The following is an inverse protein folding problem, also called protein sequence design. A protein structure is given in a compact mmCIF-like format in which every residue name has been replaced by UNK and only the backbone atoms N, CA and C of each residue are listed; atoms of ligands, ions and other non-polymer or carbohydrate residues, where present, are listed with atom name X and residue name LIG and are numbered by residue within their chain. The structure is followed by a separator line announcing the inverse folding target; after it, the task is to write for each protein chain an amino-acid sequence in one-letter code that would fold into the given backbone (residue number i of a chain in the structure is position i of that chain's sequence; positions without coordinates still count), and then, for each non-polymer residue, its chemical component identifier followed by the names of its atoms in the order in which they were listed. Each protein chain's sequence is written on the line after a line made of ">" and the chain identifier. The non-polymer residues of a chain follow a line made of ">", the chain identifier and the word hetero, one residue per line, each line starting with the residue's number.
data_IF_679932541821
#
_entry.id   IF_679932541821
#
_cell.length_a   1.000
_cell.length_b   1.000
_cell.length_c   1.000
_cell.angle_alpha   90.00
_cell.angle_beta   90.00
_cell.angle_gamma   90.00
#
_symmetry.space_group_name_H-M   'P 1'
#
loop_
_entity.id
_entity.type
_entity.pdbx_description
1 polymer ?
#
# COMPACT_ATOMS: atom_id res chain seq x y z
N UNK A 1 13.91 6.02 -19.37
CA UNK A 1 14.39 6.67 -20.50
C UNK A 1 16.00 5.93 -20.70
N UNK A 2 15.61 5.07 -21.91
CA UNK A 2 16.80 3.98 -22.57
C UNK A 2 17.57 4.75 -23.55
N UNK A 3 19.15 5.05 -23.05
CA UNK A 3 20.09 5.94 -23.42
C UNK A 3 20.16 5.07 -24.77
N UNK A 4 19.97 5.79 -25.83
CA UNK A 4 20.38 5.38 -27.35
C UNK A 4 21.96 5.71 -27.71
N UNK A 5 22.98 5.15 -26.87
CA UNK A 5 24.37 5.18 -26.90
C UNK A 5 24.87 3.92 -25.83
N UNK A 6 24.41 3.79 -24.74
CA UNK A 6 25.35 2.71 -24.01
C UNK A 6 25.77 2.18 -24.96
N UNK A 7 27.35 1.86 -25.12
CA UNK A 7 28.10 0.78 -25.83
C UNK A 7 27.36 -1.04 -25.30
N UNK A 8 26.72 -1.32 -26.50
CA UNK A 8 26.07 -2.70 -26.16
C UNK A 8 27.32 -3.75 -26.19
N UNK A 9 27.27 -3.93 -24.56
CA UNK A 9 28.10 -4.27 -23.69
C UNK A 9 28.50 -6.37 -23.73
N UNK A 10 26.90 -6.37 -24.45
CA UNK A 10 26.44 -7.84 -24.51
C UNK A 10 27.77 -8.43 -26.19
N UNK A 11 28.11 -7.41 -27.03
CA UNK A 11 28.87 -7.87 -28.34
C UNK A 11 30.58 -8.01 -28.02
N UNK A 12 30.47 -7.24 -26.53
CA UNK A 12 32.01 -7.35 -26.21
C UNK A 12 31.95 -8.66 -25.55
N UNK A 13 30.89 -9.44 -25.15
CA UNK A 13 31.06 -10.44 -23.97
C UNK A 13 30.81 -11.60 -24.50
N UNK A 14 30.29 -11.47 -26.11
CA UNK A 14 29.94 -12.78 -26.73
C UNK A 14 31.18 -13.59 -27.13
N UNK A 15 32.23 -13.20 -27.26
CA UNK A 15 33.50 -13.81 -27.68
C UNK A 15 34.41 -14.43 -26.23
N UNK A 16 33.55 -13.88 -25.58
CA UNK A 16 34.12 -14.60 -23.90
C UNK A 16 33.79 -15.62 -23.40
N UNK A 17 32.48 -15.29 -23.55
CA UNK A 17 31.80 -16.16 -23.58
C UNK A 17 31.43 -17.47 -24.10
N UNK A 18 31.80 -17.22 -25.61
CA UNK A 18 31.83 -18.20 -26.78
C UNK A 18 33.11 -19.24 -26.47
N UNK A 19 34.17 -18.67 -26.35
CA UNK A 19 35.71 -19.33 -25.39
C UNK A 19 35.33 -20.36 -24.25
N UNK A 20 34.22 -19.98 -23.60
CA UNK A 20 34.43 -20.30 -22.25
C UNK A 20 35.37 -19.35 -21.38
N UNK A 21 35.83 -18.58 -21.68
CA UNK A 21 36.87 -17.66 -21.02
C UNK A 21 36.18 -17.15 -19.88
N UNK A 22 34.91 -16.55 -19.80
CA UNK A 22 33.95 -16.22 -19.32
C UNK A 22 32.78 -17.02 -18.36
N UNK A 23 32.55 -17.55 -17.39
CA UNK A 23 31.47 -18.17 -16.84
C UNK A 23 30.83 -17.05 -15.85
N UNK A 24 29.26 -17.38 -16.14
CA UNK A 24 28.37 -16.17 -15.75
C UNK A 24 26.77 -16.81 -15.06
N UNK A 25 26.58 -15.85 -14.41
CA UNK A 25 25.20 -16.67 -13.48
C UNK A 25 24.47 -15.13 -14.02
N UNK A 26 23.64 -15.12 -14.28
CA UNK A 26 22.20 -13.85 -14.39
C UNK A 26 21.42 -14.15 -13.90
N UNK A 27 20.71 -13.12 -13.22
CA UNK A 27 19.56 -13.10 -13.06
C UNK A 27 18.80 -11.64 -13.58
N UNK A 28 17.24 -12.50 -14.21
CA UNK A 28 16.58 -11.65 -15.13
C UNK A 28 14.89 -11.95 -15.22
N UNK A 29 14.27 -11.23 -15.39
CA UNK A 29 12.89 -12.13 -15.36
C UNK A 29 12.24 -12.91 -16.77
N UNK A 30 11.00 -13.53 -16.92
CA UNK A 30 11.13 -13.94 -17.77
C UNK A 30 10.75 -13.43 -19.31
N UNK A 31 10.14 -11.95 -18.88
CA UNK A 31 9.84 -10.85 -20.22
C UNK A 31 11.39 -10.28 -20.42
N UNK A 32 12.06 -10.35 -19.91
CA UNK A 32 13.80 -9.61 -20.43
C UNK A 32 14.00 -10.44 -21.46
N UNK A 33 14.00 -11.93 -20.66
CA UNK A 33 14.79 -13.18 -21.40
C UNK A 33 14.52 -13.03 -22.74
N UNK A 34 12.85 -13.47 -22.50
CA UNK A 34 12.42 -13.68 -24.16
C UNK A 34 12.66 -12.18 -24.69
N UNK A 35 12.69 -11.23 -24.13
CA UNK A 35 13.20 -9.77 -25.21
C UNK A 35 14.73 -9.89 -25.73
N UNK A 36 15.55 -10.21 -24.97
CA UNK A 36 17.04 -10.07 -24.88
C UNK A 36 17.53 -11.26 -25.09
N UNK A 37 18.05 -12.29 -24.83
CA UNK A 37 18.22 -13.48 -24.54
C UNK A 37 17.53 -14.37 -25.69
N UNK A 38 16.69 -14.89 -25.55
CA UNK A 38 16.04 -15.56 -26.08
C UNK A 38 15.66 -15.25 -27.74
N UNK A 39 15.91 -14.16 -28.01
CA UNK A 39 16.01 -13.88 -29.68
C UNK A 39 17.38 -13.53 -30.25
N UNK A 40 18.83 -13.83 -29.51
CA UNK A 40 20.19 -13.65 -29.98
C UNK A 40 20.29 -15.39 -29.76
N UNK A 41 20.82 -16.07 -30.77
CA UNK A 41 21.36 -17.13 -30.90
C UNK A 41 22.70 -17.48 -29.99
N UNK A 42 23.36 -16.85 -30.49
CA UNK A 42 24.77 -16.68 -29.88
C UNK A 42 24.45 -16.16 -28.06
N UNK A 43 23.50 -15.84 -27.35
CA UNK A 43 23.67 -15.76 -26.07
C UNK A 43 22.60 -16.78 -25.79
N UNK A 44 21.52 -17.24 -26.19
CA UNK A 44 20.42 -18.34 -26.41
C UNK A 44 21.23 -20.18 -26.18
N UNK A 45 22.42 -20.37 -26.88
CA UNK A 45 22.84 -21.39 -27.12
C UNK A 45 24.43 -21.22 -26.02
N UNK A 46 24.15 -20.56 -24.97
CA UNK A 46 25.09 -20.01 -24.01
C UNK A 46 24.92 -19.87 -22.72
N UNK A 47 23.78 -19.88 -22.42
CA UNK A 47 22.69 -20.04 -21.22
C UNK A 47 21.69 -21.12 -21.29
N UNK A 48 21.47 -21.79 -19.98
CA UNK A 48 20.92 -22.60 -19.67
C UNK A 48 19.75 -21.71 -18.80
N UNK A 49 18.56 -21.59 -19.26
CA UNK A 49 17.15 -20.96 -18.09
C UNK A 49 17.70 -22.34 -17.02
N UNK A 50 16.89 -21.29 -16.28
CA UNK A 50 16.49 -22.22 -14.82
C UNK A 50 15.56 -21.57 -14.46
N UNK A 51 14.22 -21.44 -14.55
CA UNK A 51 13.21 -21.45 -13.70
C UNK A 51 13.09 -20.99 -12.40
N UNK A 52 13.39 -20.31 -11.69
CA UNK A 52 12.92 -20.09 -10.13
C UNK A 52 11.57 -19.63 -9.82
N UNK A 53 10.70 -20.62 -9.06
CA UNK A 53 9.43 -19.66 -8.22
C UNK A 53 9.32 -19.11 -7.52
N UNK A 54 8.27 -18.65 -7.04
CA UNK A 54 9.02 -17.28 -5.69
C UNK A 54 8.68 -18.47 -4.50
N UNK A 55 9.66 -18.35 -3.39
CA UNK A 55 9.22 -19.07 -2.65
C UNK A 55 7.99 -19.37 -1.77
N UNK A 56 7.44 -20.46 -1.10
CA UNK A 56 6.42 -20.68 -0.56
C UNK A 56 6.19 -19.80 0.93
N UNK A 57 4.62 -19.94 1.37
CA UNK A 57 4.36 -19.61 2.68
C UNK A 57 5.57 -19.54 3.73
N UNK A 58 6.31 -21.39 3.77
CA UNK A 58 7.26 -21.61 4.69
C UNK A 58 8.64 -20.86 4.12
N UNK A 59 8.84 -21.17 2.90
CA UNK A 59 9.95 -20.16 3.11
C UNK A 59 10.35 -19.15 2.68
N UNK A 60 8.89 -18.56 2.48
CA UNK A 60 8.99 -16.95 2.64
C UNK A 60 9.23 -15.90 4.05
N UNK A 61 8.57 -17.49 5.31
CA UNK A 61 8.43 -16.99 6.63
C UNK A 61 9.90 -17.41 7.13
N UNK A 62 10.82 -18.28 6.94
CA UNK A 62 12.33 -18.86 6.90
C UNK A 62 13.12 -17.66 6.59
N UNK A 63 12.57 -16.71 5.62
CA UNK A 63 13.40 -15.70 5.09
C UNK A 63 13.23 -14.53 5.86
N UNK A 64 12.10 -14.34 6.39
CA UNK A 64 11.53 -13.30 7.28
C UNK A 64 12.42 -13.42 8.48
N UNK A 65 12.70 -14.31 9.21
CA UNK A 65 13.04 -14.74 10.22
C UNK A 65 14.22 -14.63 10.29
N UNK A 66 14.88 -15.25 9.42
CA UNK A 66 16.84 -14.69 9.09
C UNK A 66 16.77 -12.98 8.97
N UNK A 67 16.05 -12.26 8.62
CA UNK A 67 15.92 -10.62 8.09
C UNK A 67 15.67 -10.49 9.67
N UNK A 68 15.23 -10.48 10.50
CA UNK A 68 14.43 -9.78 12.36
C UNK A 68 15.53 -9.47 12.93
N UNK A 69 16.54 -9.73 13.19
CA UNK A 69 17.85 -9.67 13.64
C UNK A 69 18.32 -8.35 12.76
N UNK A 70 18.57 -8.26 11.68
CA UNK A 70 19.01 -6.72 10.89
C UNK A 70 17.90 -5.84 10.98
N UNK A 71 16.39 -6.45 10.98
CA UNK A 71 15.53 -5.18 11.02
C UNK A 71 15.30 -4.52 12.28
N UNK A 72 15.50 -5.50 13.09
CA UNK A 72 15.36 -4.69 14.47
C UNK A 72 16.47 -3.52 14.98
N UNK A 73 17.66 -4.46 14.77
CA UNK A 73 18.59 -3.33 14.77
C UNK A 73 18.75 -1.97 13.98
N UNK A 74 18.59 -2.20 12.63
CA UNK A 74 17.95 -1.06 11.98
C UNK A 74 17.25 0.24 12.81
N UNK A 75 16.03 -0.85 12.89
CA UNK A 75 14.78 0.59 13.46
C UNK A 75 14.21 0.89 14.82
N UNK A 76 15.12 -0.40 15.21
CA UNK A 76 15.47 -0.45 16.86
C UNK A 76 13.87 -1.30 17.39
N UNK A 77 13.51 -1.64 17.02
CA UNK A 77 12.11 -2.54 17.36
C UNK A 77 12.37 -3.85 17.96
N UNK A 78 11.57 -4.51 18.62
CA UNK A 78 11.29 -6.04 18.60
C UNK A 78 10.59 -6.72 17.32
N UNK A 79 10.47 -7.28 16.99
CA UNK A 79 9.47 -8.37 15.89
C UNK A 79 9.10 -9.40 16.68
N UNK A 80 7.50 -9.70 16.99
CA UNK A 80 7.45 -10.55 17.02
C UNK A 80 7.15 -12.27 15.97
N UNK A 81 7.09 -13.20 16.63
CA UNK A 81 6.81 -14.25 15.59
C UNK A 81 5.53 -13.90 14.64
N UNK A 82 4.40 -13.11 15.82
CA UNK A 82 2.62 -13.23 14.98
C UNK A 82 3.11 -12.51 14.35
N UNK A 83 3.85 -11.41 13.76
CA UNK A 83 4.11 -10.54 13.37
C UNK A 83 4.74 -10.84 12.18
N UNK A 84 5.52 -11.78 12.11
CA UNK A 84 6.46 -12.31 10.99
C UNK A 84 5.17 -13.32 9.68
N UNK A 85 4.32 -13.99 10.65
CA UNK A 85 3.57 -14.62 10.21
C UNK A 85 2.24 -14.16 9.73
N UNK A 86 2.12 -12.65 9.58
CA UNK A 86 0.62 -11.60 9.51
C UNK A 86 1.33 -11.39 8.15
N UNK A 87 2.65 -10.98 8.26
CA UNK A 87 3.35 -10.31 7.23
C UNK A 87 3.31 -11.15 6.11
N UNK A 88 3.43 -12.29 6.19
CA UNK A 88 3.54 -13.63 4.68
C UNK A 88 1.96 -13.68 4.55
N UNK A 89 0.74 -13.78 5.52
CA UNK A 89 -0.35 -14.23 5.09
C UNK A 89 -1.42 -12.75 4.69
N UNK A 90 -0.63 -11.73 5.23
CA UNK A 90 -1.83 -10.65 4.78
C UNK A 90 -1.15 -10.09 3.63
N UNK A 91 0.87 -9.97 3.03
CA UNK A 91 0.81 -9.85 1.71
C UNK A 91 0.18 -11.09 1.07
N UNK A 92 0.31 -12.17 1.05
CA UNK A 92 -0.70 -12.93 0.38
C UNK A 92 -1.67 -12.69 -0.44
N UNK A 93 -2.59 -12.31 0.65
CA UNK A 93 -4.29 -12.13 0.51
C UNK A 93 -4.09 -10.85 -0.01
N UNK A 94 -3.42 -9.44 0.23
CA UNK A 94 -3.90 -8.62 -0.03
C UNK A 94 -2.95 -7.44 -0.94
N UNK A 95 -1.89 -8.49 -1.08
CA UNK A 95 -0.70 -7.95 -1.97
C UNK A 95 -0.17 -8.86 -3.09
N UNK A 96 -1.11 -8.44 -4.52
CA UNK A 96 -1.73 -9.39 -5.74
C UNK A 96 -0.94 -9.26 -6.52
N UNK A 97 0.40 -7.99 -6.95
CA UNK A 97 0.94 -7.36 -7.91
C UNK A 97 2.21 -7.64 -7.59
N UNK A 98 2.79 -8.40 -6.45
CA UNK A 98 4.05 -8.79 -6.53
C UNK A 98 4.03 -9.69 -5.48
N UNK A 99 5.54 -10.62 -5.71
CA UNK A 99 5.55 -11.84 -5.74
C UNK A 99 6.73 -12.03 -3.84
N UNK A 100 6.48 -13.48 -3.24
CA UNK A 100 7.14 -13.76 -1.87
C UNK A 100 8.42 -13.44 -2.70
N UNK A 101 9.64 -13.20 -1.73
CA UNK A 101 9.30 -12.63 -0.19
C UNK A 101 9.21 -11.86 -0.20
N UNK A 102 9.07 -10.96 -1.08
CA UNK A 102 9.43 -9.26 -1.49
C UNK A 102 8.65 -8.43 -0.91
N UNK A 103 7.43 -8.32 -1.32
CA UNK A 103 5.79 -7.72 -0.88
C UNK A 103 5.69 -8.32 0.87
N UNK A 104 6.45 -9.47 1.48
CA UNK A 104 6.35 -9.57 2.91
C UNK A 104 7.50 -8.63 3.74
N UNK A 105 8.51 -8.95 3.11
CA UNK A 105 9.80 -7.99 3.20
C UNK A 105 9.25 -6.44 3.49
N UNK A 106 8.31 -5.85 2.45
CA UNK A 106 8.30 -4.32 2.62
C UNK A 106 7.52 -4.21 3.59
N UNK A 107 6.16 -4.87 3.96
CA UNK A 107 5.28 -4.53 5.27
C UNK A 107 6.06 -4.88 5.92
N UNK A 108 6.55 -5.83 6.64
CA UNK A 108 7.51 -5.80 7.78
C UNK A 108 8.49 -4.82 7.98
N UNK A 109 9.12 -3.83 7.14
CA UNK A 109 9.82 -3.07 6.98
C UNK A 109 9.48 -1.91 7.20
N UNK A 110 8.26 -1.34 6.30
CA UNK A 110 7.29 -0.16 6.86
C UNK A 110 6.47 -0.49 7.71
N UNK A 111 6.27 -1.27 8.75
CA UNK A 111 5.62 -1.66 9.99
C UNK A 111 6.89 -1.16 11.05
N UNK A 112 7.59 -1.98 10.74
CA UNK A 112 8.90 -1.22 12.16
C UNK A 112 9.27 0.15 11.62
N UNK A 113 9.27 0.54 10.64
CA UNK A 113 9.22 2.28 10.67
C UNK A 113 8.29 3.01 11.04
N UNK A 114 6.80 2.71 10.59
CA UNK A 114 5.89 3.34 11.16
C UNK A 114 6.22 3.34 12.60
N UNK A 115 6.08 2.17 13.42
CA UNK A 115 6.23 2.40 14.76
C UNK A 115 7.72 3.08 15.31
N UNK A 116 8.94 2.90 15.13
CA UNK A 116 9.69 4.39 15.29
C UNK A 116 9.21 5.31 14.78
N UNK A 117 8.63 5.75 13.90
CA UNK A 117 8.46 6.68 13.80
C UNK A 117 6.81 7.69 14.87
N UNK A 118 6.30 6.91 14.91
CA UNK A 118 5.54 7.08 16.27
C UNK A 118 5.92 7.11 17.51
N UNK A 119 7.52 6.92 17.69
CA UNK A 119 7.75 6.92 19.07
C UNK A 119 8.63 8.33 19.34
N UNK A 120 9.01 8.47 18.20
CA UNK A 120 10.35 9.25 17.58
C UNK A 120 9.21 10.66 17.94
N UNK A 121 8.19 10.42 17.75
CA UNK A 121 7.37 11.70 17.01
C UNK A 121 7.48 12.30 18.94
N UNK A 122 7.20 13.65 18.90
CA UNK A 122 6.85 14.19 20.27
C UNK A 122 5.28 14.34 20.25
N UNK A 123 5.17 13.73 21.59
CA UNK A 123 3.76 13.70 21.94
C UNK A 123 3.13 15.18 21.70
N UNK A 124 1.74 14.91 21.74
CA UNK A 124 1.00 16.02 21.23
C UNK A 124 0.85 17.28 22.47
N UNK A 125 1.10 16.66 23.69
CA UNK A 125 0.88 17.75 25.09
C UNK A 125 1.96 18.11 25.07
N UNK A 126 3.00 18.09 24.27
CA UNK A 126 4.39 19.17 24.62
C UNK A 126 3.98 19.87 23.32
N UNK A 127 3.77 20.50 22.57
CA UNK A 127 2.82 21.12 21.49
C UNK A 127 1.88 22.04 21.95
N UNK A 128 1.05 21.48 22.64
CA UNK A 128 -0.13 22.25 23.36
C UNK A 128 0.41 22.76 24.88
N UNK A 129 1.24 22.35 25.00
CA UNK A 129 2.41 23.25 26.35
C UNK A 129 3.42 24.68 25.40
N UNK A 130 3.56 24.15 24.77
CA UNK A 130 4.54 25.26 23.84
C UNK A 130 3.29 26.08 23.27
N UNK A 131 2.40 26.03 22.81
CA UNK A 131 1.32 26.91 22.33
C UNK A 131 0.70 27.74 23.79
N UNK A 132 0.84 27.29 24.58
CA UNK A 132 0.58 28.06 25.89
C UNK A 132 1.52 28.73 26.74
N UNK A 133 2.39 28.43 26.62
CA UNK A 133 3.84 29.24 27.22
C UNK A 133 4.03 30.46 26.13
N UNK A 134 3.82 30.29 24.73
CA UNK A 134 3.65 31.29 23.60
C UNK A 134 2.18 32.31 24.05
N UNK A 135 1.49 31.99 24.21
CA UNK A 135 0.31 32.82 24.94
C UNK A 135 0.75 33.54 25.69
N UNK A 136 0.92 32.84 27.27
CA UNK A 136 1.14 33.52 28.16
C UNK A 136 2.64 34.55 28.12
N UNK A 137 3.52 34.16 27.33
CA UNK A 137 4.36 35.46 26.83
C UNK A 137 4.10 36.63 25.92
N UNK A 138 2.80 36.24 25.45
CA UNK A 138 2.25 37.14 24.11
C UNK A 138 1.65 38.04 26.01
N UNK A 139 0.43 37.75 26.74
CA UNK A 139 0.17 38.15 27.29
C UNK A 139 0.69 38.93 28.64
N UNK A 140 2.02 38.28 29.19
CA UNK A 140 3.36 39.16 29.97
C UNK A 140 3.58 40.10 29.16
N UNK A 141 3.96 40.03 27.70
CA UNK A 141 3.98 41.43 27.09
C UNK A 141 3.34 42.38 27.12
N UNK A 142 1.71 42.43 27.14
CA UNK A 142 0.57 43.32 27.07
C UNK A 142 0.83 43.69 28.82
N UNK A 143 1.01 42.99 29.48
CA UNK A 143 0.46 43.31 30.61
C UNK A 143 1.70 44.58 31.18
N UNK A 144 3.03 44.38 30.81
CA UNK A 144 4.19 44.93 30.48
C UNK A 144 4.05 46.37 30.30
N UNK A 145 3.68 45.99 29.02
CA UNK A 145 3.53 47.60 28.04
C UNK A 145 1.99 48.76 28.85
N UNK A 146 1.32 47.57 29.34
CA UNK A 146 0.08 48.09 30.16
C UNK A 146 0.46 48.81 31.58
N UNK A 147 2.00 48.51 31.96
CA UNK A 147 2.54 49.20 33.09
C UNK A 147 1.55 48.34 34.23
N UNK A 148 0.81 46.93 34.16
CA UNK A 148 0.34 46.43 34.97
C UNK A 148 1.12 45.45 35.69
N UNK A 149 1.77 45.64 36.95
CA UNK A 149 3.12 45.01 37.15
C UNK A 149 2.44 43.97 38.05
N UNK A 150 1.51 43.65 38.86
CA UNK A 150 1.13 42.80 39.49
C UNK A 150 0.45 41.97 38.68
N UNK A 151 -0.20 41.99 37.66
CA UNK A 151 -0.52 40.92 36.30
C UNK A 151 0.77 40.33 35.85
N UNK A 152 1.58 41.05 35.66
CA UNK A 152 2.93 40.77 35.11
C UNK A 152 3.82 39.85 35.78
N UNK A 153 3.66 39.81 36.97
CA UNK A 153 4.11 38.89 38.11
C UNK A 153 3.77 37.56 38.13
N UNK A 154 2.26 37.41 38.13
CA UNK A 154 1.46 36.47 38.54
C UNK A 154 1.66 35.77 36.97
N UNK A 155 1.75 36.26 35.56
CA UNK A 155 1.64 35.53 34.15
C UNK A 155 3.12 34.75 34.73
N UNK A 156 4.18 35.67 35.01
CA UNK A 156 5.50 35.03 35.26
C UNK A 156 6.11 33.73 35.38
N UNK A 157 5.19 34.26 36.72
CA UNK A 157 5.25 32.46 37.41
C UNK A 157 4.51 31.48 37.58
N UNK A 158 3.29 31.74 35.99
CA UNK A 158 2.59 30.87 35.54
C UNK A 158 3.63 30.11 34.60
N UNK A 159 4.20 31.03 33.75
CA UNK A 159 5.07 30.70 32.44
C UNK A 159 6.15 30.19 32.86
N UNK A 160 6.80 30.31 34.14
CA UNK A 160 8.00 29.76 35.37
C UNK A 160 7.38 28.42 35.38
N UNK A 161 6.30 27.89 35.88
CA UNK A 161 5.59 26.42 36.09
C UNK A 161 5.54 25.86 34.59
N UNK A 162 4.93 26.44 34.07
CA UNK A 162 4.44 25.81 32.37
C UNK A 162 5.97 25.29 31.82
N UNK A 163 7.03 26.32 31.84
CA UNK A 163 8.28 25.85 31.54
C UNK A 163 9.05 24.67 32.43
N UNK A 164 8.90 24.36 33.68
CA UNK A 164 9.31 23.19 34.24
C UNK A 164 8.89 21.95 33.94
N UNK A 165 7.60 22.18 34.03
CA UNK A 165 6.35 20.85 32.98
C UNK A 165 6.80 20.56 31.78
N UNK A 166 7.39 21.51 31.15
CA UNK A 166 7.67 21.36 29.77
C UNK A 166 9.18 20.60 29.82
N UNK A 167 9.80 21.11 30.79
CA UNK A 167 11.50 20.07 31.12
C UNK A 167 11.13 19.26 31.56
N UNK A 168 10.53 18.16 32.54
CA UNK A 168 9.93 17.85 33.01
C UNK A 168 9.53 16.35 31.96
N UNK A 169 8.46 16.85 31.59
CA UNK A 169 8.34 15.88 30.01
C UNK A 169 9.06 16.01 28.85
N UNK A 170 10.11 16.46 28.75
CA UNK A 170 11.09 16.39 27.70
C UNK A 170 12.08 15.15 28.61
N UNK A 171 12.38 15.69 29.21
CA UNK A 171 13.39 14.39 30.17
C UNK A 171 12.50 13.14 30.60
N UNK A 172 11.06 13.19 31.09
CA UNK A 172 10.58 12.04 30.40
C UNK A 172 10.25 11.19 29.92
N UNK A 173 9.86 12.40 28.37
CA UNK A 173 10.05 11.55 26.77
C UNK A 173 11.25 11.09 26.25
N UNK A 174 12.52 11.56 26.56
CA UNK A 174 14.10 11.04 26.69
C UNK A 174 14.50 9.95 27.13
N UNK A 175 13.95 9.54 28.73
CA UNK A 175 13.83 8.84 29.30
C UNK A 175 13.11 7.53 28.86
N UNK A 176 12.10 7.71 28.01
CA UNK A 176 11.20 6.94 27.80
C UNK A 176 11.62 5.99 26.47
N UNK A 177 12.35 6.90 25.80
CA UNK A 177 13.21 6.59 23.77
C UNK A 177 14.87 5.81 24.44
N UNK A 178 14.76 4.67 25.22
CA UNK A 178 15.48 4.08 25.44
C UNK A 178 16.12 3.09 24.14
N UNK A 179 16.92 2.38 23.94
CA UNK A 179 17.75 1.48 22.88
C UNK A 179 16.33 1.22 21.79
N UNK A 180 15.70 0.61 22.82
CA UNK A 180 14.14 -0.32 21.52
C UNK A 180 13.19 0.80 21.66
N UNK A 181 12.84 1.42 20.55
CA UNK A 181 11.76 1.96 20.24
C UNK A 181 9.86 1.62 20.08
N UNK A 182 10.06 0.65 20.90
CA UNK A 182 8.84 -0.87 20.42
C UNK A 182 8.59 -1.86 20.15
N UNK A 183 6.96 -2.52 20.23
CA UNK A 183 7.36 -4.21 19.31
C UNK A 183 6.26 -3.48 18.26
N UNK A 184 6.40 -4.52 17.20
CA UNK A 184 5.63 -4.79 16.43
C UNK A 184 5.06 -6.12 16.37
N UNK A 185 3.66 -6.09 16.09
CA UNK A 185 2.61 -7.26 16.84
C UNK A 185 1.66 -7.57 14.94
N UNK A 186 0.93 -8.46 14.85
CA UNK A 186 0.55 -8.41 13.83
C UNK A 186 -0.68 -7.37 13.44
N UNK A 187 -0.85 -6.71 14.80
CA UNK A 187 -1.74 -5.61 14.31
C UNK A 187 -0.67 -4.32 14.05
N UNK A 188 0.41 -4.48 14.15
CA UNK A 188 0.99 -3.06 13.45
C UNK A 188 0.86 -3.52 11.79
N UNK A 189 1.00 -4.71 11.81
CA UNK A 189 1.44 -5.33 10.18
C UNK A 189 -0.19 -5.09 9.79
N UNK A 190 -0.61 -5.37 10.46
CA UNK A 190 -2.45 -5.31 9.52
C UNK A 190 -2.73 -3.79 9.38
N UNK A 191 -2.59 -3.04 10.43
CA UNK A 191 -2.91 -1.11 10.16
C UNK A 191 -1.69 -0.57 8.92
N UNK A 192 -0.45 -1.69 8.56
CA UNK A 192 0.53 -1.05 7.40
C UNK A 192 -0.15 -1.72 5.80
N UNK A 193 -0.68 -3.32 6.50
CA UNK A 193 -1.42 -3.19 4.93
C UNK A 193 -2.56 -2.23 4.78
N UNK A 194 -3.53 -2.43 5.63
CA UNK A 194 -4.51 -0.99 5.51
C UNK A 194 -3.91 -0.47 4.94
N UNK A 195 -3.21 0.65 5.10
CA UNK A 195 -2.81 2.22 5.01
C UNK A 195 -2.07 1.38 3.62
N UNK A 196 -0.99 0.48 3.18
CA UNK A 196 -0.58 0.62 1.48
C UNK A 196 -1.69 0.58 0.97
N UNK A 197 -2.85 -0.66 1.39
CA UNK A 197 -3.30 -1.09 0.01
C UNK A 197 -4.79 -0.50 0.49
N UNK A 198 -5.36 0.52 0.95
CA UNK A 198 -6.49 1.14 1.36
C UNK A 198 -7.70 0.47 2.01
N UNK A 199 -7.48 -1.24 2.01
CA UNK A 199 -8.54 -1.87 2.53
C UNK A 199 -8.22 -1.85 4.16
N UNK A 200 -9.59 -1.71 4.95
CA UNK A 200 -9.90 -1.63 6.32
C UNK A 200 -9.82 -3.16 6.81
N UNK A 201 -8.25 -3.09 7.00
CA UNK A 201 -8.23 -4.93 8.02
C UNK A 201 -8.17 -4.46 9.25
N UNK A 202 -9.90 -4.68 9.80
CA UNK A 202 -10.29 -3.76 11.15
C UNK A 202 -10.46 -5.23 11.97
N UNK A 203 -10.08 -5.46 12.89
CA UNK A 203 -10.04 -6.51 13.94
C UNK A 203 -9.21 -8.00 13.48
N UNK A 204 -8.62 -7.89 13.73
CA UNK A 204 -7.75 -9.73 13.53
C UNK A 204 -8.49 -10.53 14.36
N UNK A 205 -9.66 -10.57 15.21
CA UNK A 205 -10.81 -10.89 15.66
C UNK A 205 -11.63 -11.29 15.31
N UNK A 206 -12.36 -10.00 14.58
CA UNK A 206 -13.95 -10.57 13.33
C UNK A 206 -12.94 -11.25 12.30
N UNK A 207 -13.25 -12.87 11.65
CA UNK A 207 -13.11 -13.65 10.99
C UNK A 207 -13.16 -12.75 9.54
N UNK A 208 -12.87 -12.19 8.52
CA UNK A 208 -13.09 -11.66 7.18
C UNK A 208 -13.97 -12.51 6.61
N UNK A 209 -14.48 -13.91 7.03
CA UNK A 209 -15.46 -14.53 6.91
C UNK A 209 -16.67 -14.29 7.22
N UNK A 210 -16.79 -13.96 8.40
CA UNK A 210 -17.82 -13.29 9.26
C UNK A 210 -18.45 -12.15 9.09
N UNK A 211 -17.60 -10.92 8.71
CA UNK A 211 -17.75 -9.81 7.62
C UNK A 211 -18.40 -10.28 6.02
N UNK A 212 -17.92 -11.12 6.00
CA UNK A 212 -18.14 -11.48 4.63
C UNK A 212 -19.66 -12.17 4.32
N UNK A 213 -19.97 -12.70 5.51
CA UNK A 213 -21.09 -13.31 5.61
C UNK A 213 -22.26 -12.62 5.81
N UNK A 214 -22.35 -10.78 6.44
CA UNK A 214 -23.12 -10.13 6.53
C UNK A 214 -22.83 -8.95 5.30
N UNK A 215 -22.31 -9.15 4.38
CA UNK A 215 -22.27 -8.61 2.81
C UNK A 215 -23.59 -7.98 2.03
N UNK A 216 -24.64 -8.77 2.25
CA UNK A 216 -25.99 -8.98 1.77
C UNK A 216 -26.60 -7.56 2.88
N UNK A 217 -26.90 -7.95 3.85
CA UNK A 217 -26.99 -7.20 4.47
C UNK A 217 -27.06 -5.93 5.04
N UNK A 218 -25.65 -5.50 4.56
CA UNK A 218 -24.58 -4.49 5.00
C UNK A 218 -24.53 -3.62 3.81
N UNK A 219 -24.84 -4.11 2.35
CA UNK A 219 -25.44 -3.70 1.05
C UNK A 219 -26.62 -3.24 1.09
N UNK A 220 -27.51 -3.93 1.27
CA UNK A 220 -28.92 -3.62 1.59
C UNK A 220 -29.20 -2.06 2.39
N UNK A 221 -28.28 -1.89 3.71
CA UNK A 221 -28.90 -0.63 4.24
C UNK A 221 -28.74 0.46 2.91
N UNK A 222 -28.15 0.73 1.96
CA UNK A 222 -27.94 1.47 1.17
C UNK A 222 -28.85 1.61 -0.20
N UNK A 223 -28.91 -0.07 -0.49
CA UNK A 223 -29.28 -0.47 -1.94
C UNK A 223 -30.38 -1.23 -1.45
N UNK A 224 -31.90 -0.52 -1.63
CA UNK A 224 -33.00 -1.08 -1.84
C UNK A 224 -33.41 -2.13 -3.00
N UNK A 225 -34.60 -3.23 -2.84
CA UNK A 225 -34.13 -4.37 -3.49
C UNK A 225 -32.89 -4.69 -4.04
N UNK A 226 -33.16 -5.50 -5.69
CA UNK A 226 -31.64 -5.76 -6.33
C UNK A 226 -31.07 -6.79 -5.57
N UNK A 227 -31.85 -8.10 -4.76
CA UNK A 227 -31.43 -8.95 -4.16
C UNK A 227 -30.59 -10.73 -4.94
N UNK A 228 -30.92 -10.22 -6.39
CA UNK A 228 -30.32 -10.94 -7.06
C UNK A 228 -29.02 -10.46 -7.75
N UNK A 229 -28.97 -9.11 -8.01
CA UNK A 229 -27.83 -8.79 -8.23
C UNK A 229 -26.32 -9.03 -6.77
N UNK A 230 -27.61 -8.16 -5.73
CA UNK A 230 -26.62 -7.99 -5.01
C UNK A 230 -25.62 -10.07 -3.80
N UNK A 231 -26.78 -10.55 -4.12
CA UNK A 231 -26.38 -12.24 -4.09
C UNK A 231 -25.36 -13.04 -4.85
N UNK A 232 -25.23 -12.31 -6.03
CA UNK A 232 -24.01 -12.74 -7.40
C UNK A 232 -23.46 -12.22 -6.93
N UNK A 233 -23.23 -10.97 -6.47
CA UNK A 233 -21.88 -10.29 -6.26
C UNK A 233 -21.63 -10.32 -5.14
N UNK A 234 -22.09 -10.95 -4.04
CA UNK A 234 -21.55 -11.13 -2.76
C UNK A 234 -20.85 -12.89 -2.62
N UNK A 235 -21.41 -13.70 -3.63
CA UNK A 235 -20.89 -15.18 -4.02
C UNK A 235 -19.78 -14.85 -4.54
N UNK A 236 -19.90 -13.87 -5.32
CA UNK A 236 -18.21 -13.95 -6.35
C UNK A 236 -17.34 -13.29 -5.06
N UNK A 237 -17.58 -12.31 -5.03
CA UNK A 237 -16.59 -12.00 -3.71
C UNK A 237 -16.34 -12.37 -3.05
N UNK A 238 -16.97 -13.72 -1.99
CA UNK A 238 -16.65 -14.60 -1.01
C UNK A 238 -15.96 -15.32 -1.16
N UNK A 239 -16.07 -16.35 -2.93
CA UNK A 239 -15.03 -17.10 -3.66
C UNK A 239 -13.89 -16.44 -3.66
N UNK A 240 -13.91 -15.02 -4.53
CA UNK A 240 -12.39 -14.18 -4.76
C UNK A 240 -11.85 -13.89 -3.00
N UNK A 241 -12.01 -13.45 -2.14
CA UNK A 241 -11.52 -14.09 -0.60
C UNK A 241 -11.22 -14.79 -0.21
N UNK A 242 -11.98 -16.05 -0.58
CA UNK A 242 -11.32 -17.50 -0.24
C UNK A 242 -9.87 -17.85 -0.66
N UNK A 243 -10.27 -17.52 -1.85
CA UNK A 243 -8.34 -17.88 -2.51
C UNK A 243 -9.04 -18.85 -3.67
N UNK A 244 -10.39 -18.95 -3.65
CA UNK A 244 -10.67 -19.81 -4.70
C UNK A 244 -10.85 -18.75 -6.41
N UNK A 245 -10.27 -17.88 -6.58
CA UNK A 245 -10.38 -17.28 -7.90
C UNK A 245 -9.03 -17.48 -8.76
N UNK A 246 -8.88 -17.34 -9.66
CA UNK A 246 -7.56 -16.85 -10.52
C UNK A 246 -6.89 -15.99 -10.04
N UNK A 247 -5.37 -15.37 -9.63
CA UNK A 247 -5.21 -14.58 -9.61
C UNK A 247 -4.99 -13.02 -10.50
N UNK A 248 -4.73 -13.85 -11.79
CA UNK A 248 -4.37 -13.28 -12.91
C UNK A 248 -6.04 -12.52 -13.11
N UNK A 249 -6.86 -12.32 -12.46
CA UNK A 249 -8.03 -12.09 -12.54
C UNK A 249 -8.84 -10.95 -11.48
N UNK A 250 -9.46 -10.20 -12.10
CA UNK A 250 -9.96 -9.52 -11.10
C UNK A 250 -10.72 -10.55 -10.16
N UNK A 251 -11.31 -9.50 -9.06
CA UNK A 251 -12.19 -10.53 -7.88
C UNK A 251 -13.53 -10.49 -8.25
N UNK A 252 -14.28 -9.68 -9.03
CA UNK A 252 -15.45 -10.22 -9.44
C UNK A 252 -15.37 -9.46 -10.87
N UNK A 253 -16.06 -9.81 -12.00
CA UNK A 253 -16.48 -9.09 -13.82
C UNK A 253 -18.49 -8.85 -13.86
N UNK A 254 -18.82 -8.11 -13.45
CA UNK A 254 -20.27 -7.93 -13.40
C UNK A 254 -20.87 -6.90 -14.64
N UNK A 255 -22.06 -7.69 -14.93
CA UNK A 255 -22.65 -6.74 -15.95
C UNK A 255 -23.79 -6.37 -15.51
N UNK A 256 -24.30 -5.26 -14.99
CA UNK A 256 -25.33 -4.70 -14.62
C UNK A 256 -26.53 -4.08 -15.76
N UNK A 257 -27.62 -4.72 -16.11
CA UNK A 257 -28.36 -4.79 -17.27
C UNK A 257 -29.90 -4.16 -16.45
N UNK A 258 -30.12 -2.66 -17.26
CA UNK A 258 -31.61 -2.32 -16.78
C UNK A 258 -31.75 -0.80 -17.44
N UNK A 259 -32.76 0.11 -17.23
CA UNK A 259 -32.49 1.41 -17.22
C UNK A 259 -31.74 2.47 -16.53
N UNK A 260 -31.50 3.75 -16.90
CA UNK A 260 -30.88 4.34 -15.73
C UNK A 260 -31.65 4.83 -14.09
N UNK A 261 -30.92 4.90 -13.41
CA UNK A 261 -31.98 5.36 -12.02
C UNK A 261 -32.04 3.72 -11.40
N UNK A 262 -32.15 2.82 -11.73
CA UNK A 262 -32.10 1.76 -11.11
C UNK A 262 -31.48 1.37 -10.14
N UNK A 263 -30.48 2.00 -9.72
CA UNK A 263 -29.42 2.02 -8.59
C UNK A 263 -28.36 1.20 -8.94
N UNK A 264 -27.44 0.97 -10.36
CA UNK A 264 -26.36 0.23 -10.79
C UNK A 264 -25.19 1.14 -10.26
N UNK A 265 -25.03 2.05 -10.36
CA UNK A 265 -23.91 3.21 -9.74
C UNK A 265 -24.14 3.38 -8.22
N UNK A 266 -25.18 3.49 -7.50
CA UNK A 266 -25.28 3.30 -6.07
C UNK A 266 -24.82 1.57 -5.52
N UNK A 267 -25.08 0.83 -6.01
CA UNK A 267 -24.53 -0.67 -5.50
C UNK A 267 -23.17 -0.88 -6.35
N UNK A 268 -22.94 -0.04 -7.00
CA UNK A 268 -21.04 0.22 -7.42
C UNK A 268 -20.35 0.71 -6.00
N UNK A 269 -20.83 2.01 -5.65
CA UNK A 269 -21.14 2.72 -4.85
C UNK A 269 -20.73 1.81 -2.99
N UNK A 270 -22.15 1.71 -3.02
CA UNK A 270 -21.97 0.21 -2.08
C UNK A 270 -21.17 -0.92 -1.76
N UNK A 271 -20.77 -1.27 -3.14
CA UNK A 271 -19.94 -2.39 -2.92
C UNK A 271 -18.23 -2.19 -2.48
N UNK A 272 -18.00 -0.58 -2.93
CA UNK A 272 -16.71 0.24 -3.11
C UNK A 272 -15.96 0.19 -1.50
N UNK A 273 -17.36 1.08 -0.96
CA UNK A 273 -17.61 1.58 0.62
C UNK A 273 -17.27 0.14 1.34
N UNK A 274 -18.58 -0.86 1.12
CA UNK A 274 -18.31 -2.30 1.91
C UNK A 274 -16.97 -2.93 1.43
N UNK A 275 -15.94 -3.15 0.43
CA UNK A 275 -15.08 -3.61 0.42
C UNK A 275 -14.02 -3.00 0.58
N UNK A 276 -13.88 -1.91 0.42
CA UNK A 276 -12.23 -0.89 0.80
C UNK A 276 -12.66 0.32 1.57
N UNK A 277 -13.81 0.09 2.36
CA UNK A 277 -14.51 1.51 3.56
C UNK A 277 -14.58 2.50 2.95
N UNK A 278 -14.29 3.28 1.51
CA UNK A 278 -14.96 3.88 0.98
C UNK A 278 -15.65 4.33 -0.12
N UNK A 279 -16.02 4.96 -0.27
CA UNK A 279 -17.16 4.97 -1.65
C UNK A 279 -15.77 5.63 -3.04
N UNK A 280 -14.87 6.31 -2.49
CA UNK A 280 -13.76 6.59 -3.45
C UNK A 280 -13.06 5.80 -4.10
N UNK A 281 -12.79 4.30 -3.22
CA UNK A 281 -12.54 3.18 -4.39
C UNK A 281 -13.14 3.12 -5.61
N UNK A 282 -14.38 3.93 -6.02
CA UNK A 282 -14.64 3.53 -7.38
C UNK A 282 -13.87 4.70 -8.60
N UNK A 283 -13.39 3.91 -9.21
CA UNK A 283 -13.46 4.47 -10.65
C UNK A 283 -14.64 4.24 -12.00
N UNK A 284 -15.17 5.84 -11.96
CA UNK A 284 -16.18 5.72 -12.57
C UNK A 284 -15.82 6.03 -14.03
N UNK A 285 -16.24 5.66 -15.12
CA UNK A 285 -15.83 5.63 -16.74
C UNK A 285 -16.53 5.96 -17.39
N UNK A 286 -17.17 6.89 -17.99
CA UNK A 286 -19.00 6.71 -18.99
C UNK A 286 -17.98 6.20 -20.39
N UNK A 287 -18.33 5.29 -20.81
CA UNK A 287 -18.08 4.59 -22.37
C UNK A 287 -18.73 5.63 -23.39
N UNK A 288 -19.83 6.40 -22.92
CA UNK A 288 -20.05 6.93 -24.20
C UNK A 288 -19.44 7.88 -24.71
N UNK A 289 -17.72 8.37 -23.97
CA UNK A 289 -16.63 9.02 -24.34
C UNK A 289 -15.43 8.45 -25.16
N UNK A 290 -16.21 7.44 -24.92
CA UNK A 290 -15.10 6.16 -25.77
C UNK A 290 -15.32 5.58 -26.76
N UNK A 291 -16.73 5.78 -27.39
CA UNK A 291 -17.41 5.37 -28.74
C UNK A 291 -16.57 4.86 -29.85
N UNK A 292 -15.56 6.12 -29.81
CA UNK A 292 -14.48 6.16 -31.06
C UNK A 292 -13.11 4.96 -30.77
N UNK A 293 -12.60 4.62 -32.18
CA UNK A 293 -11.47 3.75 -31.66
C UNK A 293 -10.19 4.43 -31.38
N UNK A 294 -10.38 5.50 -31.34
CA UNK A 294 -9.02 6.28 -31.31
C UNK A 294 -8.81 7.06 -30.25
N UNK A 295 -10.36 6.85 -28.97
CA UNK A 295 -10.25 7.40 -27.51
C UNK A 295 -9.99 6.18 -26.77
N UNK A 296 -10.05 4.99 -27.40
CA UNK A 296 -9.87 3.83 -26.43
C UNK A 296 -8.24 3.75 -25.78
N UNK A 297 -7.14 4.06 -26.65
CA UNK A 297 -6.17 4.91 -26.54
C UNK A 297 -5.95 5.59 -25.23
N UNK A 298 -6.23 6.46 -25.05
CA UNK A 298 -6.60 7.55 -24.09
C UNK A 298 -6.85 6.93 -22.75
N UNK A 299 -7.80 5.61 -23.02
CA UNK A 299 -8.46 4.83 -22.00
C UNK A 299 -7.36 3.88 -21.21
N UNK A 300 -6.72 2.54 -22.05
CA UNK A 300 -5.80 2.09 -22.11
C UNK A 300 -4.40 2.24 -21.82
N UNK A 301 -4.10 2.84 -22.70
CA UNK A 301 -2.61 3.67 -23.35
C UNK A 301 -2.42 3.83 -24.39
N UNK A 302 -1.49 3.84 -25.20
CA UNK A 302 -0.87 3.61 -26.69
C UNK A 302 -0.82 2.11 -27.20
N UNK A 303 -0.99 1.41 -27.98
CA UNK A 303 -0.25 0.39 -28.33
C UNK A 303 1.10 0.30 -28.50
N UNK A 304 2.04 -0.96 -28.64
CA UNK A 304 3.31 -1.23 -28.61
C UNK A 304 3.37 -0.63 -29.97
N UNK A 305 4.46 0.30 -29.45
CA UNK A 305 5.43 0.88 -30.71
C UNK A 305 5.05 2.42 -31.41
N UNK A 306 3.49 2.77 -30.52
CA UNK A 306 3.23 4.20 -30.74
C UNK A 306 3.81 5.09 -29.45
N UNK A 307 4.28 6.67 -29.68
CA UNK A 307 4.54 7.50 -28.71
C UNK A 307 3.04 7.50 -27.67
N UNK A 308 4.16 7.20 -26.47
CA UNK A 308 3.00 7.26 -25.13
C UNK A 308 2.96 5.61 -24.62
N UNK A 309 3.31 4.58 -25.33
CA UNK A 309 3.23 3.60 -24.70
C UNK A 309 3.27 3.25 -23.59
N UNK A 310 4.04 3.93 -23.02
CA UNK A 310 4.86 3.52 -21.60
C UNK A 310 4.09 4.43 -20.69
N UNK A 311 3.36 5.41 -21.06
CA UNK A 311 2.58 6.63 -20.59
C UNK A 311 1.51 6.41 -19.58
N UNK A 312 1.32 4.65 -20.08
CA UNK A 312 -0.26 4.62 -19.65
C UNK A 312 -2.06 5.27 -20.08
N UNK A 313 -2.86 4.62 -20.30
CA UNK A 313 -4.00 5.27 -20.28
C UNK A 313 -4.99 5.56 -18.62
N UNK A 314 -5.78 6.04 -18.81
CA UNK A 314 -6.66 6.45 -17.39
C UNK A 314 -7.17 5.48 -16.59
N UNK A 315 -7.45 4.70 -17.21
CA UNK A 315 -7.61 3.67 -16.44
C UNK A 315 -6.04 2.88 -15.78
N UNK A 316 -5.36 2.36 -16.62
CA UNK A 316 -4.31 1.73 -16.09
C UNK A 316 -3.55 2.27 -15.39
N UNK A 317 -2.84 3.76 -15.23
CA UNK A 317 -2.64 4.50 -14.58
C UNK A 317 -3.60 4.77 -12.94
N UNK A 318 -4.55 4.70 -13.22
CA UNK A 318 -5.57 4.91 -11.85
C UNK A 318 -5.06 3.40 -11.32
N UNK A 319 -5.42 2.80 -11.96
CA UNK A 319 -5.22 0.99 -11.36
C UNK A 319 -3.97 0.82 -10.83
N UNK A 320 -3.04 0.99 -11.60
CA UNK A 320 -1.27 0.74 -11.07
C UNK A 320 -1.42 1.56 -10.42
N UNK A 321 -1.70 3.02 -9.56
CA UNK A 321 -1.13 3.63 -8.36
C UNK A 321 -2.13 2.94 -7.28
N UNK A 322 -3.82 2.58 -7.86
CA UNK A 322 -4.61 2.04 -6.68
C UNK A 322 -5.02 0.92 -7.07
N UNK A 323 -4.72 -0.61 -7.07
CA UNK A 323 -5.35 -1.81 -7.68
C UNK A 323 -6.37 -1.91 -6.42
N UNK A 324 -6.67 -1.96 -5.93
CA UNK A 324 -7.81 -1.79 -4.59
C UNK A 324 -9.42 -1.18 -4.69
N UNK A 325 -9.84 -1.37 -5.90
CA UNK A 325 -10.99 -0.31 -6.01
C UNK A 325 -11.97 -1.34 -7.17
N UNK A 326 -13.05 -0.52 -6.88
CA UNK A 326 -14.55 -0.89 -8.15
C UNK A 326 -14.01 -0.69 -9.65
N UNK A 327 -14.34 -0.87 -10.28
CA UNK A 327 -14.14 -0.28 -11.80
C UNK A 327 -15.39 -0.37 -12.08
N UNK A 328 -16.31 1.05 -12.56
CA UNK A 328 -17.27 0.71 -13.20
C UNK A 328 -17.54 1.74 -14.21
N UNK A 329 -17.69 0.83 -15.38
CA UNK A 329 -18.12 0.86 -16.70
C UNK A 329 -19.33 1.36 -17.01
N UNK A 330 -19.53 2.70 -17.29
CA UNK A 330 -20.95 3.17 -17.30
C UNK A 330 -21.63 3.38 -18.67
N UNK A 331 -22.46 3.34 -19.27
CA UNK A 331 -23.48 3.13 -20.40
C UNK A 331 -22.17 2.34 -21.86
N UNK A 332 -21.83 0.93 -21.53
CA UNK A 332 -21.13 -0.16 -22.26
C UNK A 332 -21.70 0.00 -23.78
N UNK A 333 -23.08 0.29 -24.19
CA UNK A 333 -23.87 -0.31 -25.26
C UNK A 333 -23.33 0.30 -26.59
#
# INVERSE_FOLDING_TARGET
>A
GAAEGAMDASNLLKPALARGELRTIGATTLDEYRKHIEKDGAMERRFQPIIVDPPSRTDALEILVGLRDTFEAHHRVQITDCALDASVDLAIRYISNRFLPDKAIDVLDEACACERLRKTTRPPDLTEIEEEIDQLLREKNEAVFSQDFELAAEIRDSLENRKNSKEQMILEWKASTKEVDGMVDASNIAATVSEMTGIPIQNLQEEEADRLKKMEESIHLDVVSQDHAINSISRATRRARAGLRDPQRPMGSFIFVGPTGVGKTLLAKSLAKFLFGTEDALLSIDMSEYSEKHSVSRLIGSPPGYIGYDEGGLLTEKVRRKPYMVVLFDEIE
#
